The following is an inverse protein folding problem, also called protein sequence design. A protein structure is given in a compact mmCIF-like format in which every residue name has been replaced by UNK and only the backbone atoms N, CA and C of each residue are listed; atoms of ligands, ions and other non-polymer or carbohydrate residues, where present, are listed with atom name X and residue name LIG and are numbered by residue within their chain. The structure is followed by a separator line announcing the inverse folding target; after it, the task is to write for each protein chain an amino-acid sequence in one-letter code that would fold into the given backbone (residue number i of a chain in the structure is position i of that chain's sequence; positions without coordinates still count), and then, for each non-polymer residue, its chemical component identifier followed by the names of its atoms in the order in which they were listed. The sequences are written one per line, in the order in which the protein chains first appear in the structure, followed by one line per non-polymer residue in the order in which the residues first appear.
data_IF_800272295806
#
_entry.id   IF_800272295806
#
_cell.length_a   1.000
_cell.length_b   1.000
_cell.length_c   1.000
_cell.angle_alpha   90.00
_cell.angle_beta   90.00
_cell.angle_gamma   90.00
#
_symmetry.space_group_name_H-M   'P 1'
#
loop_
_entity.id
_entity.type
_entity.pdbx_description
1 polymer ?
#
# COMPACT_ATOMS: atom_id res chain seq x y z
N UNK A 1 11.68 9.13 -35.69
CA UNK A 1 11.19 7.74 -35.33
C UNK A 1 10.43 7.63 -34.26
N UNK A 2 9.46 7.48 -34.13
CA UNK A 2 8.25 7.47 -32.76
C UNK A 2 8.76 6.02 -32.64
N UNK A 3 9.28 5.69 -31.11
CA UNK A 3 9.48 4.61 -30.65
C UNK A 3 8.15 4.17 -29.96
N UNK A 4 7.31 3.53 -30.65
CA UNK A 4 6.12 2.86 -30.20
C UNK A 4 6.70 2.33 -28.75
N UNK A 5 6.55 2.73 -27.98
CA UNK A 5 6.33 2.09 -26.31
C UNK A 5 5.51 1.31 -26.18
N UNK A 6 6.17 -0.35 -26.64
CA UNK A 6 5.38 -0.94 -27.01
C UNK A 6 4.30 -1.61 -25.91
N UNK A 7 3.62 -2.37 -26.09
CA UNK A 7 2.37 -2.85 -24.91
C UNK A 7 3.15 -4.22 -24.38
N UNK A 8 4.80 -3.97 -24.21
CA UNK A 8 5.58 -5.46 -23.67
C UNK A 8 6.14 -4.78 -22.43
N UNK A 9 5.81 -3.39 -22.12
CA UNK A 9 6.74 -2.77 -21.33
C UNK A 9 6.25 -3.33 -19.30
N UNK A 10 6.99 -3.93 -18.57
CA UNK A 10 6.46 -4.09 -17.27
C UNK A 10 6.40 -2.44 -16.75
N UNK A 11 5.23 -3.05 -15.73
CA UNK A 11 4.65 -2.00 -14.32
C UNK A 11 4.56 -2.60 -12.93
N UNK A 12 4.97 -1.77 -12.41
CA UNK A 12 4.87 -2.06 -11.19
C UNK A 12 3.55 -2.26 -10.58
N UNK A 13 3.59 -3.02 -9.32
CA UNK A 13 2.60 -3.58 -8.51
C UNK A 13 2.90 -2.95 -7.07
N UNK A 14 2.01 -2.61 -6.30
CA UNK A 14 2.03 -2.59 -4.97
C UNK A 14 0.94 -3.15 -4.45
N UNK A 15 0.84 -4.06 -3.83
CA UNK A 15 -0.08 -4.81 -3.32
C UNK A 15 0.09 -4.34 -1.59
N UNK A 16 -1.40 -3.44 -1.25
CA UNK A 16 -1.10 -3.43 0.60
C UNK A 16 -2.38 -3.97 1.25
N UNK A 17 -1.88 -5.24 2.01
CA UNK A 17 -3.23 -5.51 2.69
C UNK A 17 -2.67 -5.46 4.25
N UNK A 18 -3.41 -5.55 4.98
CA UNK A 18 -3.58 -5.57 5.86
C UNK A 18 -2.17 -5.41 7.19
N UNK A 19 -1.36 -6.30 7.16
CA UNK A 19 -0.08 -6.62 8.14
C UNK A 19 1.09 -6.29 6.65
N UNK A 20 1.28 -6.30 5.43
CA UNK A 20 1.83 -6.88 4.39
C UNK A 20 1.55 -6.14 3.46
N UNK A 21 2.65 -6.16 2.79
CA UNK A 21 3.28 -5.58 1.50
C UNK A 21 3.70 -6.58 0.23
N UNK A 22 3.27 -6.40 -0.64
CA UNK A 22 3.66 -7.63 -2.44
C UNK A 22 3.74 -6.26 -3.10
N UNK A 23 5.14 -6.41 -3.51
CA UNK A 23 5.92 -5.57 -4.68
C UNK A 23 6.05 -6.60 -5.97
N UNK A 24 5.13 -6.26 -7.03
CA UNK A 24 5.58 -7.06 -8.11
C UNK A 24 5.52 -6.63 -9.52
N UNK A 25 6.21 -7.21 -10.16
CA UNK A 25 6.02 -6.88 -11.39
C UNK A 25 4.82 -7.40 -12.46
N UNK A 26 4.31 -6.49 -13.40
CA UNK A 26 2.91 -6.94 -14.18
C UNK A 26 3.69 -6.91 -15.53
N UNK A 27 3.67 -8.12 -16.26
CA UNK A 27 3.72 -8.06 -17.67
C UNK A 27 2.28 -8.42 -18.56
N UNK A 28 2.02 -8.48 -19.57
CA UNK A 28 0.76 -8.75 -20.36
C UNK A 28 0.41 -10.20 -19.86
N UNK A 29 0.85 -11.05 -19.41
CA UNK A 29 1.28 -12.71 -19.48
C UNK A 29 1.35 -13.48 -17.64
N UNK A 30 2.02 -12.34 -17.35
CA UNK A 30 2.56 -12.61 -16.07
C UNK A 30 2.56 -11.50 -15.04
N UNK A 31 2.34 -12.22 -13.93
CA UNK A 31 2.99 -11.01 -12.75
C UNK A 31 3.84 -11.66 -11.71
N UNK A 32 4.76 -11.54 -11.38
CA UNK A 32 5.86 -11.87 -10.64
C UNK A 32 6.25 -11.05 -9.08
N UNK A 33 5.80 -11.69 -8.40
CA UNK A 33 6.63 -11.57 -7.15
C UNK A 33 7.97 -10.80 -6.92
N UNK A 34 8.52 -9.56 -6.60
CA UNK A 34 9.85 -9.08 -6.43
C UNK A 34 9.91 -9.38 -5.06
N UNK A 35 9.55 -8.77 -4.06
CA UNK A 35 9.47 -8.49 -2.68
C UNK A 35 7.94 -8.74 -2.22
N UNK A 36 8.13 -9.17 -0.89
CA UNK A 36 7.39 -9.34 0.41
C UNK A 36 7.74 -8.61 1.53
N UNK A 37 6.68 -8.04 2.17
CA UNK A 37 7.29 -6.89 3.12
C UNK A 37 6.13 -7.46 3.96
N UNK A 38 6.69 -7.42 5.97
CA UNK A 38 5.44 -7.47 6.66
C UNK A 38 5.42 -5.97 7.54
N UNK A 39 4.42 -6.12 8.43
CA UNK A 39 4.76 -4.92 9.27
C UNK A 39 5.08 -5.84 10.39
N UNK A 40 6.82 -5.82 11.15
CA UNK A 40 7.46 -5.89 11.97
C UNK A 40 7.03 -4.88 12.94
N UNK A 41 5.90 -5.48 14.20
CA UNK A 41 5.92 -4.68 15.58
C UNK A 41 7.34 -5.14 16.01
N UNK A 42 7.95 -3.88 16.57
CA UNK A 42 8.95 -3.87 17.19
C UNK A 42 8.42 -4.66 18.67
N UNK A 43 9.15 -4.94 19.80
CA UNK A 43 8.77 -4.93 21.03
C UNK A 43 8.42 -3.83 21.91
N UNK A 44 8.85 -2.81 21.31
CA UNK A 44 8.73 -1.37 22.30
C UNK A 44 7.49 -1.22 21.48
N UNK A 45 7.15 -1.22 20.55
CA UNK A 45 5.49 -0.65 19.42
C UNK A 45 4.47 -1.63 20.23
N UNK A 46 5.27 -3.03 20.69
CA UNK A 46 3.58 -3.91 21.06
C UNK A 46 3.41 -3.36 22.40
N UNK A 47 4.28 -2.86 23.37
CA UNK A 47 4.47 -2.44 24.79
C UNK A 47 3.45 -0.96 24.70
N UNK A 48 3.79 -0.06 23.79
CA UNK A 48 2.77 0.63 23.36
C UNK A 48 1.14 0.58 23.19
N UNK A 49 1.65 -0.21 22.52
CA UNK A 49 -0.15 -0.72 21.89
C UNK A 49 -0.59 -1.49 23.16
N UNK A 50 -0.42 -2.11 24.01
CA UNK A 50 -0.70 -2.99 24.78
C UNK A 50 -1.62 -1.86 26.02
N UNK A 51 -0.47 -0.57 25.99
CA UNK A 51 -0.85 0.34 27.17
C UNK A 51 -0.31 -0.57 28.90
N UNK A 52 0.31 0.33 29.57
CA UNK A 52 0.28 0.43 30.60
C UNK A 52 -0.68 -0.67 31.44
N UNK A 53 -0.46 -1.43 32.28
CA UNK A 53 -1.44 -2.51 32.89
C UNK A 53 -1.87 -2.01 33.89
N UNK A 54 -2.92 -1.24 33.92
CA UNK A 54 -3.59 -0.86 35.27
C UNK A 54 -4.02 -1.64 35.85
N UNK A 55 -3.30 -1.85 37.33
CA UNK A 55 -3.67 -2.83 38.33
C UNK A 55 -5.03 -2.34 39.12
N UNK A 56 -6.24 -2.62 38.54
CA UNK A 56 -7.64 -2.15 39.31
C UNK A 56 -7.70 -1.75 40.40
N UNK A 57 -7.71 -0.70 41.03
CA UNK A 57 -8.12 -0.15 42.34
C UNK A 57 -9.66 -1.03 42.11
N UNK A 58 -9.95 -1.74 43.46
CA UNK A 58 -11.00 -2.37 43.95
C UNK A 58 -11.68 -0.96 44.23
N UNK A 59 -13.10 -0.75 43.29
CA UNK A 59 -14.23 -0.29 43.94
C UNK A 59 -14.49 1.08 42.98
N UNK A 60 -14.78 1.18 41.73
CA UNK A 60 -15.27 1.83 40.96
C UNK A 60 -16.32 1.53 40.25
N UNK A 61 -17.58 1.94 39.83
CA UNK A 61 -18.78 0.81 39.46
C UNK A 61 -18.86 0.97 37.73
N UNK A 62 -19.64 0.17 37.34
CA UNK A 62 -19.87 -0.38 36.32
C UNK A 62 -19.54 0.66 34.88
N UNK A 63 -19.84 1.78 35.07
CA UNK A 63 -20.46 2.72 34.55
C UNK A 63 -18.76 3.51 34.04
N UNK A 64 -18.07 3.51 34.70
CA UNK A 64 -16.52 3.53 34.61
C UNK A 64 -15.79 3.02 33.89
N UNK A 65 -15.95 1.77 33.90
CA UNK A 65 -15.17 0.81 33.41
C UNK A 65 -15.34 0.98 31.37
N UNK A 66 -16.27 0.85 31.29
CA UNK A 66 -17.04 0.90 29.80
C UNK A 66 -16.43 2.38 29.12
N UNK A 67 -16.24 3.54 29.97
CA UNK A 67 -16.17 4.66 28.91
C UNK A 67 -14.27 4.66 28.79
N UNK A 68 -13.38 4.13 29.52
CA UNK A 68 -12.18 4.14 30.02
C UNK A 68 -11.79 2.57 28.89
N UNK A 69 -12.62 1.69 29.19
CA UNK A 69 -12.35 0.53 27.63
C UNK A 69 -12.40 1.10 26.16
N UNK A 70 -13.41 1.93 26.18
CA UNK A 70 -13.40 2.29 24.46
C UNK A 70 -12.46 3.50 24.54
N UNK A 71 -11.84 4.45 25.57
CA UNK A 71 -11.04 5.69 25.27
C UNK A 71 -9.74 4.32 24.85
N UNK A 72 -9.42 3.51 25.90
CA UNK A 72 -8.21 2.59 25.47
C UNK A 72 -8.43 2.06 23.98
N UNK A 73 -9.44 2.03 23.71
CA UNK A 73 -9.41 0.96 22.26
C UNK A 73 -9.36 1.81 21.01
N UNK A 74 -9.93 3.12 21.20
CA UNK A 74 -9.45 4.22 20.10
C UNK A 74 -7.94 4.62 20.42
N UNK A 75 -7.70 5.35 21.26
CA UNK A 75 -6.16 5.21 21.58
C UNK A 75 -5.24 4.03 20.70
N UNK A 76 -5.53 2.79 20.99
CA UNK A 76 -4.99 1.37 20.22
C UNK A 76 -5.06 1.71 18.63
N UNK A 77 -6.48 1.50 18.11
CA UNK A 77 -6.62 1.82 17.08
C UNK A 77 -6.17 2.93 16.38
N UNK A 78 -6.13 4.05 16.70
CA UNK A 78 -4.75 4.96 15.85
C UNK A 78 -3.74 4.88 15.94
N UNK A 79 -2.71 4.19 16.90
CA UNK A 79 -1.70 4.05 17.03
C UNK A 79 -1.33 2.56 15.75
N UNK A 80 -2.08 1.74 15.88
CA UNK A 80 -2.37 0.85 14.64
C UNK A 80 -2.48 1.63 13.59
N UNK A 81 -3.40 2.36 13.21
CA UNK A 81 -2.94 3.22 12.04
C UNK A 81 -1.97 4.03 11.68
N UNK A 82 -1.44 4.61 12.76
CA UNK A 82 -0.17 5.18 12.32
C UNK A 82 1.30 3.94 12.09
N UNK A 83 0.92 2.86 12.73
CA UNK A 83 2.06 2.20 12.22
C UNK A 83 1.92 1.75 10.94
N UNK A 84 0.86 1.59 10.75
CA UNK A 84 0.31 1.07 8.87
C UNK A 84 0.53 2.06 8.45
N UNK A 85 0.03 3.56 8.66
CA UNK A 85 0.37 4.51 7.18
C UNK A 85 2.02 4.72 7.20
N UNK A 86 2.63 4.06 8.61
CA UNK A 86 4.32 4.34 8.17
C UNK A 86 4.75 3.09 8.02
N UNK A 87 4.30 1.85 7.48
CA UNK A 87 4.58 1.12 6.80
C UNK A 87 4.21 1.14 5.38
N UNK A 88 2.97 1.68 5.15
CA UNK A 88 2.53 1.98 3.73
C UNK A 88 3.73 3.07 3.01
N UNK A 89 4.15 4.07 3.86
CA UNK A 89 5.22 4.67 2.81
C UNK A 89 6.40 3.87 3.04
N UNK A 90 6.58 2.81 3.93
CA UNK A 90 7.79 2.09 3.70
C UNK A 90 7.99 1.43 2.41
N UNK A 91 7.01 0.76 2.42
CA UNK A 91 6.65 -0.32 0.78
C UNK A 91 6.60 0.68 -0.14
N UNK A 92 6.06 2.46 0.00
CA UNK A 92 6.27 2.46 -1.24
C UNK A 92 7.61 2.98 -1.76
N UNK A 93 8.40 3.30 -0.37
CA UNK A 93 9.74 3.61 -0.27
C UNK A 93 10.80 2.71 -1.33
N UNK A 94 10.49 1.12 -0.89
CA UNK A 94 10.85 0.17 -1.67
C UNK A 94 10.35 -0.32 -3.08
N UNK A 95 8.63 0.40 -3.24
CA UNK A 95 8.80 -0.01 -4.59
C UNK A 95 9.39 0.54 -5.67
N UNK A 96 9.48 2.56 -4.73
CA UNK A 96 10.14 3.05 -5.61
C UNK A 96 11.62 2.91 -6.12
N UNK A 97 12.48 2.09 -5.45
CA UNK A 97 13.78 1.97 -6.00
C UNK A 97 13.38 0.48 -6.89
N UNK A 98 12.36 -0.46 -6.42
CA UNK A 98 12.60 -1.20 -7.62
C UNK A 98 11.71 -0.90 -8.65
N UNK A 99 10.96 0.25 -8.87
CA UNK A 99 10.61 0.86 -10.02
C UNK A 99 12.25 1.58 -10.87
N UNK A 100 12.38 1.81 -10.31
CA UNK A 100 13.97 2.13 -10.98
C UNK A 100 14.68 1.60 -11.52
N UNK A 101 14.86 0.40 -10.73
CA UNK A 101 15.85 -0.12 -10.76
C UNK A 101 15.23 -1.42 -12.22
N UNK A 102 14.10 -0.86 -12.13
CA UNK A 102 13.60 -2.34 -13.40
C UNK A 102 12.97 -1.53 -15.13
N UNK A 103 13.28 0.10 -14.68
CA UNK A 103 12.52 0.43 -15.62
C UNK A 103 10.92 1.15 -15.53
N UNK A 104 10.28 0.47 -14.66
CA UNK A 104 8.76 0.93 -14.29
C UNK A 104 8.13 1.93 -14.96
N UNK A 105 7.41 2.56 -15.75
CA UNK A 105 7.00 3.09 -16.61
C UNK A 105 5.28 3.83 -15.18
N UNK A 106 5.18 2.69 -14.66
CA UNK A 106 3.91 3.35 -14.15
C UNK A 106 3.84 2.14 -12.55
N UNK A 107 2.94 2.43 -11.52
CA UNK A 107 2.84 1.42 -10.54
C UNK A 107 1.43 1.56 -10.31
N UNK A 108 0.65 0.80 -10.11
CA UNK A 108 -0.70 0.41 -9.74
C UNK A 108 -0.55 -0.10 -8.32
N UNK A 109 -1.02 0.44 -7.48
CA UNK A 109 -1.54 0.51 -6.10
C UNK A 109 -3.09 0.07 -5.18
N UNK A 110 -2.58 -1.58 -5.02
CA UNK A 110 -4.08 -2.19 -4.79
C UNK A 110 -3.94 -2.01 -3.49
N UNK A 111 -4.99 -2.23 -2.61
CA UNK A 111 -5.37 -2.37 -1.09
C UNK A 111 -6.24 -1.00 -1.02
N UNK A 112 -6.94 -1.15 0.23
CA UNK A 112 -7.56 -0.20 1.02
C UNK A 112 -7.19 1.32 1.07
N UNK A 113 -8.19 1.79 0.40
CA UNK A 113 -8.19 3.15 -0.13
C UNK A 113 -7.53 4.23 1.11
N UNK A 114 -7.52 3.90 1.76
CA UNK A 114 -7.13 4.46 3.11
C UNK A 114 -5.74 4.64 2.70
N UNK A 115 -4.82 3.36 2.58
CA UNK A 115 -3.52 2.64 2.93
C UNK A 115 -2.93 3.53 1.28
N UNK A 116 -4.04 3.20 -0.07
CA UNK A 116 -3.30 3.26 -1.38
C UNK A 116 -2.96 4.75 -1.66
N UNK A 117 -3.95 5.76 -1.02
CA UNK A 117 -3.91 6.91 -1.24
C UNK A 117 -2.02 7.58 -0.63
N UNK A 118 -2.08 7.40 0.49
CA UNK A 118 -0.80 7.48 1.29
C UNK A 118 0.57 7.11 0.35
N UNK A 119 0.29 5.74 -0.36
CA UNK A 119 1.51 5.12 -0.53
C UNK A 119 1.78 5.61 -2.17
N UNK A 120 0.43 6.16 -2.87
CA UNK A 120 0.78 6.96 -4.11
C UNK A 120 1.43 8.26 -3.84
N UNK A 121 0.83 9.29 -2.92
CA UNK A 121 1.28 10.22 -2.69
C UNK A 121 2.73 10.12 -2.46
N UNK A 122 3.30 9.18 -1.21
CA UNK A 122 4.84 8.80 -1.10
C UNK A 122 5.11 8.03 -2.43
N UNK A 123 5.46 7.60 -3.61
CA UNK A 123 5.62 7.26 -4.78
C UNK A 123 5.65 8.22 -5.47
N UNK A 124 5.16 9.22 -5.55
CA UNK A 124 4.64 10.58 -6.18
C UNK A 124 5.45 11.89 -6.17
N UNK A 125 5.84 12.03 -4.80
CA UNK A 125 6.89 12.28 -4.00
C UNK A 125 8.18 12.06 -4.60
N UNK A 126 8.82 10.77 -4.62
CA UNK A 126 9.71 9.90 -5.01
C UNK A 126 9.62 9.75 -6.25
N UNK A 127 8.96 10.44 -7.58
CA UNK A 127 9.31 10.48 -8.74
C UNK A 127 8.64 9.53 -9.25
N UNK A 128 7.57 8.99 -8.82
CA UNK A 128 7.67 7.48 -9.50
C UNK A 128 5.81 7.71 -9.38
N UNK A 129 5.39 7.70 -11.15
CA UNK A 129 4.01 7.83 -11.50
C UNK A 129 3.04 6.50 -11.04
N UNK A 130 2.36 6.79 -9.86
CA UNK A 130 1.47 6.04 -9.53
C UNK A 130 -0.10 6.13 -9.12
N UNK A 131 -0.75 5.11 -9.38
CA UNK A 131 -1.89 4.93 -9.49
C UNK A 131 -2.86 4.37 -8.30
N UNK A 132 -4.01 4.30 -7.92
CA UNK A 132 -4.39 3.97 -7.19
C UNK A 132 -5.65 2.80 -7.80
N UNK A 133 -5.51 1.78 -7.41
CA UNK A 133 -6.82 0.69 -8.23
C UNK A 133 -7.60 0.16 -7.21
N UNK A 134 -9.38 0.19 -7.30
CA UNK A 134 -9.94 -0.23 -6.47
C UNK A 134 -10.63 -2.02 -6.52
N UNK A 135 -9.10 -2.42 -7.23
CA UNK A 135 -9.12 -4.12 -7.20
C UNK A 135 -8.47 -4.57 -6.38
N UNK A 136 -9.48 -5.53 -5.70
CA UNK A 136 -8.85 -6.41 -4.23
C UNK A 136 -8.94 -7.79 -4.99
N UNK A 137 -7.67 -7.93 -5.09
CA UNK A 137 -7.12 -8.94 -5.99
C UNK A 137 -6.23 -10.22 -5.26
N UNK A 138 -5.93 -10.08 -3.79
CA UNK A 138 -5.07 -11.15 -3.22
C UNK A 138 -5.31 -12.72 -2.82
N UNK A 139 -6.32 -13.06 -3.79
CA UNK A 139 -6.65 -14.79 -3.80
C UNK A 139 -6.39 -14.75 -5.42
N UNK A 140 -6.26 -14.15 -6.08
CA UNK A 140 -6.26 -14.80 -7.47
C UNK A 140 -4.94 -15.08 -7.84
N UNK A 141 -5.32 -15.83 -8.98
CA UNK A 141 -3.66 -16.46 -9.73
C UNK A 141 -3.13 -15.85 -10.37
N UNK A 142 -1.73 -15.50 -10.74
CA UNK A 142 -0.83 -14.74 -11.37
C UNK A 142 -1.09 -14.89 -12.16
N UNK A 143 -1.44 -15.10 -13.18
CA UNK A 143 -2.19 -15.26 -14.51
C UNK A 143 -3.54 -14.54 -14.79
N UNK A 144 -4.39 -14.83 -14.09
CA UNK A 144 -5.31 -14.44 -13.96
C UNK A 144 -5.15 -12.91 -13.63
N UNK A 145 -5.03 -12.48 -12.52
CA UNK A 145 -4.68 -11.42 -12.27
C UNK A 145 -3.47 -10.32 -13.03
N UNK A 146 -2.55 -10.90 -14.27
CA UNK A 146 -2.04 -10.49 -15.22
C UNK A 146 -3.07 -9.90 -16.07
N UNK A 147 -4.52 -10.62 -16.56
CA UNK A 147 -5.18 -10.38 -17.52
C UNK A 147 -6.40 -9.22 -16.89
N UNK A 148 -6.64 -9.63 -15.67
CA UNK A 148 -7.64 -8.62 -15.31
C UNK A 148 -7.10 -6.97 -14.96
N UNK A 149 -5.44 -6.53 -14.69
CA UNK A 149 -5.31 -5.52 -14.33
C UNK A 149 -4.67 -5.02 -15.56
N UNK A 150 -4.64 -6.16 -16.84
CA UNK A 150 -4.22 -5.27 -18.03
C UNK A 150 -4.74 -3.66 -18.45
N UNK A 151 -6.48 -3.78 -18.36
CA UNK A 151 -7.06 -2.63 -18.76
C UNK A 151 -6.77 -1.16 -17.84
N UNK A 152 -6.33 -1.22 -16.35
CA UNK A 152 -6.02 -0.71 -15.18
C UNK A 152 -4.55 -0.09 -15.56
N UNK A 153 -3.54 -0.34 -16.45
CA UNK A 153 -1.95 -0.56 -16.65
C UNK A 153 -2.57 0.67 -17.85
N UNK A 154 -3.28 -0.05 -18.79
CA UNK A 154 -3.21 1.14 -19.79
C UNK A 154 -3.55 2.38 -20.08
N UNK A 155 -5.08 2.06 -19.04
CA UNK A 155 -5.32 3.42 -18.16
C UNK A 155 -4.53 4.31 -17.30
N UNK A 156 -3.28 3.69 -16.67
CA UNK A 156 -2.39 4.58 -16.22
C UNK A 156 -1.78 5.24 -17.14
N UNK A 157 -1.33 4.01 -18.08
CA UNK A 157 -0.47 4.58 -18.62
C UNK A 157 -1.08 6.11 -20.17
N UNK A 158 -2.18 6.00 -20.12
CA UNK A 158 -3.31 6.91 -20.69
C UNK A 158 -2.99 7.88 -20.03
N UNK A 159 -3.02 8.12 -18.37
CA UNK A 159 -3.46 9.52 -17.96
C UNK A 159 -2.25 9.61 -17.79
N UNK A 160 -0.71 9.02 -17.65
CA UNK A 160 0.28 9.78 -17.47
C UNK A 160 0.70 10.48 -18.61
N UNK A 161 0.21 9.96 -20.26
CA UNK A 161 0.46 10.49 -21.52
C UNK A 161 -0.14 11.71 -21.25
N UNK A 162 -1.63 11.73 -20.80
CA UNK A 162 -2.17 12.69 -20.50
C UNK A 162 -1.60 14.36 -19.96
N UNK A 163 -1.40 13.87 -18.49
CA UNK A 163 -1.13 14.36 -17.96
C UNK A 163 0.30 15.34 -18.30
N UNK A 164 1.41 14.41 -19.30
CA UNK A 164 2.83 14.89 -19.70
C UNK A 164 2.21 16.36 -20.78
N UNK A 165 1.52 15.76 -21.73
CA UNK A 165 0.64 16.74 -22.34
C UNK A 165 0.10 18.27 -21.73
N UNK A 166 -0.29 17.87 -20.87
CA UNK A 166 -0.76 19.28 -20.21
C UNK A 166 -0.01 20.21 -19.63
N UNK A 167 1.19 19.66 -19.40
CA UNK A 167 2.34 20.46 -19.00
C UNK A 167 2.94 21.39 -20.06
N UNK A 168 3.04 21.56 -21.26
CA UNK A 168 3.44 21.63 -22.03
C UNK A 168 2.19 22.87 -22.70
#
# INVERSE_FOLDING_TARGET
MKERVGSDSAAGLLLLSGDAATIAEWRPRKVEEVRRLELALTEAAEHELVGPSYSHPRGSGEKATAARSSSQRDLWERRMEEHRARFARSAATATARAAKARGWDVVLVLGDPRRTGAACEELGRLGVSAFPSDQHLDWMRPAALASRLAPEVEKARADLARSASNRR
#
